data_IF_230609818319
#
_entry.id   IF_230609818319
#
_cell.length_a   1.000
_cell.length_b   1.000
_cell.length_c   1.000
_cell.angle_alpha   90.00
_cell.angle_beta   90.00
_cell.angle_gamma   90.00
#
_symmetry.space_group_name_H-M   'P 1'
#
loop_
_entity.id
_entity.type
_entity.pdbx_description
1 polymer ?
#
# COMPACT_ATOMS: atom_id res chain seq x y z
N UNK A 1 8.84 -29.63 7.62
CA UNK A 1 7.04 -29.23 7.06
C UNK A 1 6.41 -27.68 6.38
N UNK A 2 6.63 -27.64 5.03
CA UNK A 2 6.34 -26.62 4.48
C UNK A 2 5.08 -26.37 4.55
N UNK A 3 4.65 -25.59 5.26
CA UNK A 3 3.61 -25.00 5.20
C UNK A 3 2.73 -24.79 4.37
N UNK A 4 2.00 -25.18 4.32
CA UNK A 4 0.31 -25.25 3.30
C UNK A 4 0.02 -23.27 3.01
N UNK A 5 0.62 -22.78 2.12
CA UNK A 5 -0.08 -21.42 1.92
C UNK A 5 -1.83 -21.77 1.45
N UNK A 6 -2.48 -21.40 2.01
CA UNK A 6 -4.19 -21.73 2.15
C UNK A 6 -4.52 -20.40 0.80
N UNK A 7 -4.04 -21.08 -0.23
CA UNK A 7 -4.52 -20.42 -1.20
C UNK A 7 -5.98 -20.00 -1.72
N UNK A 8 -6.15 -18.89 -1.92
CA UNK A 8 -7.70 -17.97 -1.98
C UNK A 8 -8.02 -17.82 -3.25
N UNK A 9 -8.97 -17.75 -4.18
CA UNK A 9 -9.32 -17.22 -5.28
C UNK A 9 -10.23 -16.84 -5.21
N UNK A 10 -10.71 -15.74 -5.51
CA UNK A 10 -11.73 -14.76 -5.68
C UNK A 10 -13.00 -14.77 -6.73
N UNK A 11 -14.01 -14.87 -6.75
CA UNK A 11 -14.88 -14.95 -7.75
C UNK A 11 -15.81 -13.52 -7.99
N UNK A 12 -16.28 -12.97 -8.78
CA UNK A 12 -16.24 -11.75 -9.29
C UNK A 12 -17.94 -11.75 -9.11
N UNK A 13 -18.84 -10.77 -8.66
CA UNK A 13 -20.53 -10.91 -8.78
C UNK A 13 -20.67 -10.73 -10.45
N UNK A 14 -19.78 -10.56 -11.55
CA UNK A 14 -19.87 -10.56 -12.51
C UNK A 14 -19.47 -11.97 -12.92
N UNK A 15 -18.71 -12.64 -12.77
CA UNK A 15 -18.48 -14.08 -12.92
C UNK A 15 -19.34 -14.67 -13.51
N UNK A 16 -18.92 -15.56 -15.04
CA UNK A 16 -19.95 -16.27 -15.55
C UNK A 16 -20.64 -17.53 -15.01
N UNK A 17 -19.56 -17.86 -14.54
CA UNK A 17 -19.68 -19.22 -13.59
C UNK A 17 -21.03 -19.29 -12.25
N UNK A 18 -21.13 -17.48 -12.09
CA UNK A 18 -22.57 -17.45 -11.07
C UNK A 18 -23.63 -17.72 -11.44
N UNK A 19 -24.83 -18.41 -11.37
CA UNK A 19 -26.11 -18.68 -11.97
C UNK A 19 -27.01 -17.65 -10.65
N UNK A 20 -27.16 -16.45 -11.81
CA UNK A 20 -28.47 -15.73 -10.60
C UNK A 20 -30.02 -16.79 -10.91
N UNK A 21 -30.25 -17.38 -10.10
CA UNK A 21 -31.41 -18.37 -9.87
C UNK A 21 -32.91 -17.08 -9.73
N UNK A 22 -33.03 -15.91 -9.78
CA UNK A 22 -33.80 -15.14 -9.68
C UNK A 22 -33.84 -13.82 -10.28
N UNK A 23 -34.58 -13.02 -10.53
CA UNK A 23 -34.50 -11.45 -11.13
C UNK A 23 -33.79 -10.67 -10.06
N UNK A 24 -32.64 -10.14 -10.92
CA UNK A 24 -31.50 -9.65 -10.13
C UNK A 24 -30.99 -8.16 -10.89
N UNK A 25 -30.59 -7.28 -10.09
CA UNK A 25 -29.74 -5.81 -10.60
C UNK A 25 -28.54 -6.15 -10.38
N UNK A 26 -28.07 -5.94 -11.77
CA UNK A 26 -26.34 -5.71 -11.71
C UNK A 26 -25.97 -4.05 -11.55
N UNK A 27 -25.43 -3.52 -11.01
CA UNK A 27 -24.16 -2.27 -11.53
C UNK A 27 -23.01 -2.03 -10.99
N UNK A 28 -22.78 -1.00 -11.94
CA UNK A 28 -21.41 -0.82 -12.05
C UNK A 28 -21.28 0.54 -11.50
N UNK A 29 -20.04 0.57 -10.34
CA UNK A 29 -20.02 2.01 -9.36
C UNK A 29 -18.89 2.52 -9.54
N UNK A 30 -19.04 3.61 -9.04
CA UNK A 30 -17.92 4.51 -9.04
C UNK A 30 -16.75 4.13 -7.79
N UNK A 31 -15.87 2.72 -7.69
CA UNK A 31 -14.82 2.52 -6.95
C UNK A 31 -15.65 2.02 -5.41
N UNK A 32 -15.04 1.20 -5.10
CA UNK A 32 -15.85 0.75 -3.83
C UNK A 32 -16.70 -0.61 -3.44
N UNK A 33 -16.28 -1.55 -4.62
CA UNK A 33 -16.91 -3.07 -4.69
C UNK A 33 -15.22 -3.50 -6.07
N UNK A 34 -14.94 -4.69 -5.53
CA UNK A 34 -14.36 -6.12 -6.86
C UNK A 34 -14.89 -5.21 -8.27
N UNK A 35 -13.65 -5.13 -8.63
CA UNK A 35 -14.32 -4.27 -10.19
C UNK A 35 -14.85 -3.40 -10.08
N UNK A 36 -15.39 -2.56 -9.58
CA UNK A 36 -16.56 -1.45 -9.19
C UNK A 36 -17.96 -2.43 -9.70
N UNK A 37 -18.16 -3.46 -9.34
CA UNK A 37 -19.62 -3.83 -9.67
C UNK A 37 -20.04 -4.47 -8.34
N UNK A 38 -21.38 -4.83 -8.57
CA UNK A 38 -22.28 -4.90 -7.72
C UNK A 38 -23.83 -5.75 -8.12
N UNK A 39 -24.23 -7.01 -7.53
CA UNK A 39 -25.23 -7.44 -7.83
C UNK A 39 -26.51 -7.33 -6.51
N UNK A 40 -27.62 -6.77 -7.28
CA UNK A 40 -28.76 -6.89 -5.81
C UNK A 40 -29.52 -8.04 -6.18
N UNK A 41 -30.98 -7.94 -5.16
CA UNK A 41 -32.15 -8.60 -5.98
C UNK A 41 -32.94 -7.79 -6.59
N UNK A 42 -33.89 -8.25 -7.25
CA UNK A 42 -34.79 -7.06 -8.09
C UNK A 42 -36.09 -7.59 -7.70
N UNK A 43 -36.45 -8.63 -6.71
CA UNK A 43 -37.77 -9.51 -6.40
C UNK A 43 -37.46 -10.55 -5.00
N UNK A 44 -38.85 -9.95 -4.37
CA UNK A 44 -38.52 -11.00 -2.93
C UNK A 44 -38.90 -12.39 -3.62
N UNK A 45 -39.34 -13.03 -4.65
CA UNK A 45 -38.86 -14.49 -5.06
C UNK A 45 -37.55 -14.95 -5.02
N UNK A 46 -36.72 -14.26 -4.78
CA UNK A 46 -34.65 -14.78 -4.47
C UNK A 46 -35.05 -15.46 -3.04
N UNK A 47 -36.19 -15.25 -2.35
CA UNK A 47 -35.97 -16.61 -0.87
C UNK A 47 -35.75 -17.84 -1.15
N UNK A 48 -35.47 -18.42 -1.90
CA UNK A 48 -35.71 -19.96 -2.56
C UNK A 48 -33.86 -20.23 -2.76
N UNK A 49 -33.52 -18.91 -3.57
CA UNK A 49 -32.38 -18.79 -4.20
C UNK A 49 -32.23 -17.67 -4.67
N UNK A 50 -31.15 -16.75 -4.63
CA UNK A 50 -31.02 -15.77 -5.28
C UNK A 50 -29.66 -15.78 -6.17
N UNK A 51 -28.42 -16.63 -5.50
CA UNK A 51 -27.55 -16.92 -6.58
C UNK A 51 -26.92 -18.44 -6.15
N UNK A 52 -26.40 -19.28 -6.66
CA UNK A 52 -25.19 -20.08 -6.99
C UNK A 52 -24.30 -20.18 -7.67
N UNK A 53 -23.48 -21.05 -6.70
CA UNK A 53 -21.95 -21.20 -7.48
C UNK A 53 -21.23 -22.61 -7.12
N UNK A 54 -20.70 -22.94 -8.41
CA UNK A 54 -19.97 -24.53 -7.75
C UNK A 54 -18.65 -24.33 -7.96
N UNK A 55 -18.41 -24.73 -7.33
CA UNK A 55 -16.59 -24.84 -6.76
C UNK A 55 -15.83 -26.46 -6.46
N UNK A 56 -15.08 -26.55 -6.90
CA UNK A 56 -14.07 -27.53 -6.02
C UNK A 56 -12.96 -26.19 -4.93
N UNK A 57 -12.75 -27.17 -3.77
CA UNK A 57 -12.04 -26.07 -2.82
C UNK A 57 -12.44 -26.70 -1.64
N UNK A 58 -11.84 -26.00 0.25
CA UNK A 58 -12.21 -26.72 1.24
C UNK A 58 -12.79 -25.55 2.23
N UNK A 59 -13.44 -24.37 1.36
CA UNK A 59 -14.01 -23.49 2.24
C UNK A 59 -14.54 -22.39 0.89
N UNK A 60 -15.96 -21.72 1.47
CA UNK A 60 -16.55 -20.85 0.83
C UNK A 60 -16.71 -19.55 1.62
N UNK A 61 -16.18 -18.21 0.95
CA UNK A 61 -16.84 -17.12 1.94
C UNK A 61 -17.57 -16.25 1.04
N UNK A 62 -18.55 -15.61 1.13
CA UNK A 62 -19.61 -14.66 0.74
C UNK A 62 -19.30 -13.16 1.33
N UNK A 63 -19.45 -12.59 0.11
CA UNK A 63 -19.59 -10.92 0.33
C UNK A 63 -20.14 -10.32 -0.17
N UNK A 64 -21.49 -10.21 0.83
CA UNK A 64 -23.25 -9.76 0.26
C UNK A 64 -23.40 -8.64 1.82
N UNK A 65 -22.82 -7.51 1.89
CA UNK A 65 -23.62 -7.34 2.71
C UNK A 65 -25.41 -6.58 3.06
N UNK A 66 -25.56 -6.22 3.97
CA UNK A 66 -27.13 -5.70 3.97
C UNK A 66 -26.80 -4.43 4.88
N UNK A 67 -27.86 -3.83 4.78
CA UNK A 67 -28.45 -2.59 5.72
C UNK A 67 -28.77 -2.65 6.75
N UNK A 68 -29.08 -3.89 6.94
CA UNK A 68 -29.49 -3.51 8.63
C UNK A 68 -28.72 -4.85 9.34
N UNK A 69 -28.37 -5.16 10.52
CA UNK A 69 -27.42 -6.14 11.23
C UNK A 69 -28.56 -7.15 11.85
N UNK A 70 -28.19 -8.40 11.73
CA UNK A 70 -28.77 -9.48 12.75
C UNK A 70 -30.10 -9.80 11.99
N UNK A 71 -30.23 -9.29 10.48
CA UNK A 71 -30.97 -10.03 9.27
C UNK A 71 -30.78 -11.08 9.27
N UNK A 72 -32.06 -12.30 8.79
CA UNK A 72 -31.66 -13.30 8.44
C UNK A 72 -31.78 -13.18 7.02
N UNK A 73 -30.21 -14.55 6.28
CA UNK A 73 -30.49 -14.89 4.81
C UNK A 73 -30.46 -16.50 4.86
N UNK A 74 -30.41 -17.34 3.76
CA UNK A 74 -30.21 -18.65 3.64
C UNK A 74 -29.00 -18.83 2.93
N UNK A 75 -28.39 -19.93 3.17
CA UNK A 75 -27.32 -20.74 2.51
C UNK A 75 -27.44 -22.07 2.49
N UNK A 76 -27.17 -22.46 1.16
CA UNK A 76 -27.65 -24.00 1.33
C UNK A 76 -26.35 -24.35 1.07
N UNK A 77 -25.32 -25.63 1.65
CA UNK A 77 -24.37 -25.52 0.70
C UNK A 77 -24.42 -27.27 0.66
N UNK A 78 -24.21 -27.87 -0.29
CA UNK A 78 -24.35 -29.20 -0.96
C UNK A 78 -25.86 -30.24 -1.13
N UNK A 79 -26.66 -29.21 -0.75
CA UNK A 79 -28.10 -29.68 -0.38
C UNK A 79 -27.76 -30.67 0.89
N UNK A 80 -27.38 -29.93 1.56
CA UNK A 80 -27.34 -30.22 3.18
C UNK A 80 -28.66 -29.99 4.18
N UNK A 81 -29.17 -29.14 3.31
CA UNK A 81 -30.57 -28.06 3.88
C UNK A 81 -30.32 -26.65 3.68
N UNK A 82 -31.30 -26.06 3.70
CA UNK A 82 -31.01 -24.40 4.16
C UNK A 82 -30.75 -24.36 5.79
N UNK A 83 -29.34 -23.66 5.62
CA UNK A 83 -28.98 -22.88 6.85
C UNK A 83 -29.37 -21.50 7.20
N UNK A 84 -30.15 -21.17 8.31
CA UNK A 84 -30.51 -19.73 8.12
C UNK A 84 -29.54 -18.78 9.33
N UNK A 85 -29.16 -18.34 8.49
CA UNK A 85 -27.61 -17.75 9.37
C UNK A 85 -28.41 -15.95 10.00
N UNK A 86 -27.92 -15.22 10.45
CA UNK A 86 -28.09 -13.99 10.82
C UNK A 86 -26.63 -13.42 11.35
N UNK A 87 -27.06 -11.66 10.36
CA UNK A 87 -26.25 -10.99 10.96
C UNK A 87 -25.95 -9.80 9.78
N UNK A 88 -24.66 -9.12 8.88
CA UNK A 88 -24.94 -8.33 7.91
C UNK A 88 -24.66 -9.09 6.60
N UNK A 89 -25.09 -10.38 6.05
CA UNK A 89 -25.14 -10.61 5.07
C UNK A 89 -23.98 -11.32 4.64
N UNK A 90 -22.44 -11.57 5.33
CA UNK A 90 -21.23 -12.38 4.98
C UNK A 90 -21.71 -13.30 5.76
N UNK A 91 -21.32 -14.62 5.03
CA UNK A 91 -21.13 -16.10 4.96
C UNK A 91 -19.79 -16.59 4.67
N UNK A 92 -19.53 -17.37 5.55
CA UNK A 92 -18.34 -18.33 5.85
C UNK A 92 -18.64 -19.21 6.05
N UNK A 93 -18.55 -20.76 4.84
CA UNK A 93 -18.41 -21.78 5.58
C UNK A 93 -17.30 -22.33 7.00
N UNK A 94 -17.50 -23.21 7.65
CA UNK A 94 -16.90 -23.85 7.97
C UNK A 94 -15.99 -24.94 7.45
N UNK A 95 -14.63 -26.00 7.30
CA UNK A 95 -13.83 -26.41 6.82
C UNK A 95 -14.66 -27.71 5.90
N UNK A 96 -14.41 -27.24 5.08
CA UNK A 96 -14.88 -28.53 3.91
C UNK A 96 -13.74 -29.90 3.58
N UNK A 97 -14.12 -31.02 3.31
CA UNK A 97 -13.55 -31.96 2.81
C UNK A 97 -12.94 -31.38 1.09
N UNK A 98 -11.73 -31.71 0.74
CA UNK A 98 -11.46 -30.99 -0.87
C UNK A 98 -12.28 -31.93 -1.79
N UNK A 99 -12.76 -31.24 -3.00
CA UNK A 99 -13.77 -31.53 -3.82
C UNK A 99 -14.78 -30.32 -3.74
N UNK A 100 -15.78 -31.63 -4.67
CA UNK A 100 -16.98 -30.33 -5.44
C UNK A 100 -17.71 -30.07 -4.28
N UNK A 101 -18.30 -28.92 -4.63
CA UNK A 101 -19.41 -28.39 -3.80
C UNK A 101 -20.28 -27.25 -4.59
N UNK A 102 -21.50 -27.06 -3.99
CA UNK A 102 -22.47 -26.20 -4.31
C UNK A 102 -22.83 -25.40 -3.62
N UNK A 103 -22.58 -23.95 -3.27
CA UNK A 103 -23.70 -22.94 -2.59
C UNK A 103 -24.70 -22.41 -3.17
N UNK A 104 -25.57 -22.20 -2.58
CA UNK A 104 -26.59 -21.65 -3.13
C UNK A 104 -27.03 -20.50 -1.57
N UNK A 105 -27.21 -18.75 -2.51
CA UNK A 105 -27.21 -17.87 -1.15
C UNK A 105 -28.76 -17.42 -1.62
N UNK A 106 -29.62 -17.41 -0.87
CA UNK A 106 -30.82 -16.58 -0.98
C UNK A 106 -31.32 -15.46 0.12
N UNK A 107 -32.00 -14.42 -0.45
CA UNK A 107 -32.36 -13.39 0.51
C UNK A 107 -33.61 -12.95 -0.14
N UNK A 108 -34.67 -12.84 0.39
CA UNK A 108 -36.02 -12.59 -0.46
C UNK A 108 -36.72 -11.34 0.03
N UNK A 109 -35.28 -10.44 0.40
CA UNK A 109 -36.16 -8.70 1.14
C UNK A 109 -35.16 -7.67 0.49
N UNK A 110 -35.97 -7.30 0.02
CA UNK A 110 -35.79 -6.30 -1.07
C UNK A 110 -35.31 -4.92 -0.17
N UNK A 111 -36.01 -4.41 0.66
CA UNK A 111 -35.93 -3.78 1.81
C UNK A 111 -34.43 -3.80 2.60
N UNK A 112 -33.98 -4.57 3.07
CA UNK A 112 -32.56 -4.92 3.20
C UNK A 112 -31.49 -4.56 2.30
N UNK A 113 -31.94 -4.18 0.83
CA UNK A 113 -30.70 -4.21 0.11
C UNK A 113 -29.34 -4.50 0.13
N UNK A 114 -29.74 -5.99 -0.45
CA UNK A 114 -28.04 -6.98 -0.24
C UNK A 114 -27.48 -6.44 -1.35
N UNK A 115 -26.10 -6.48 -1.31
CA UNK A 115 -24.99 -6.00 -2.39
C UNK A 115 -24.02 -7.53 -2.59
N UNK A 116 -24.12 -7.77 -3.62
CA UNK A 116 -23.35 -9.02 -3.34
C UNK A 116 -21.99 -8.62 -4.68
N UNK A 117 -20.98 -8.86 -3.98
CA UNK A 117 -19.79 -8.32 -4.70
C UNK A 117 -18.83 -9.53 -4.99
N UNK A 118 -18.62 -10.20 -4.21
CA UNK A 118 -17.63 -11.39 -4.59
C UNK A 118 -17.83 -12.48 -3.73
N UNK A 119 -17.40 -13.65 -4.03
CA UNK A 119 -16.91 -14.92 -3.45
C UNK A 119 -15.90 -14.80 -3.29
N UNK A 120 -15.23 -15.87 -2.00
CA UNK A 120 -13.95 -16.12 -2.25
C UNK A 120 -14.03 -17.76 -1.90
N UNK A 121 -12.95 -18.89 -2.82
CA UNK A 121 -12.76 -20.14 -2.04
C UNK A 121 -11.46 -20.38 -1.97
N UNK A 122 -11.19 -21.24 -0.40
CA UNK A 122 -10.14 -21.52 -0.43
C UNK A 122 -9.74 -23.02 -1.21
N UNK A 123 -8.75 -22.68 -1.61
CA UNK A 123 -8.42 -24.45 -2.83
C UNK A 123 -7.79 -25.34 -2.11
N UNK A 124 -8.28 -26.29 -2.70
CA UNK A 124 -8.18 -27.35 -2.46
C UNK A 124 -7.17 -28.40 -3.64
N UNK A 125 -6.22 -29.49 -2.97
CA UNK A 125 -5.53 -30.45 -4.31
C UNK A 125 -6.55 -30.44 -5.40
N UNK A 126 -7.76 -30.42 -5.38
CA UNK A 126 -8.59 -30.79 -6.55
C UNK A 126 -9.41 -29.14 -7.59
N UNK A 127 -8.97 -28.43 -6.63
CA UNK A 127 -9.12 -26.60 -7.44
C UNK A 127 -8.30 -26.39 -8.53
N UNK A 128 -8.94 -26.47 -9.89
CA UNK A 128 -8.26 -25.78 -10.90
C UNK A 128 -7.86 -24.66 -10.54
N UNK A 129 -6.83 -23.99 -10.56
CA UNK A 129 -6.08 -23.03 -10.09
C UNK A 129 -5.90 -22.24 -11.27
N UNK A 130 -5.54 -22.31 -13.01
CA UNK A 130 -4.64 -21.95 -13.48
C UNK A 130 -6.25 -20.92 -14.32
N UNK A 131 -5.84 -19.31 -14.44
CA UNK A 131 -6.71 -18.47 -14.97
C UNK A 131 -7.87 -17.86 -13.95
N UNK A 132 -7.65 -18.53 -12.36
CA UNK A 132 -8.44 -18.12 -11.64
C UNK A 132 -7.38 -17.01 -11.08
N UNK A 133 -8.27 -15.99 -10.51
CA UNK A 133 -8.01 -14.63 -10.10
C UNK A 133 -7.36 -15.32 -8.21
N UNK A 134 -6.07 -15.34 -7.99
CA UNK A 134 -5.56 -15.59 -6.59
C UNK A 134 -6.20 -14.34 -5.82
N UNK A 135 -6.35 -14.23 -4.59
CA UNK A 135 -6.25 -13.02 -3.78
C UNK A 135 -5.44 -13.58 -2.18
N UNK A 136 -5.09 -12.66 -1.84
CA UNK A 136 -3.72 -12.37 -0.91
C UNK A 136 -3.70 -11.42 -0.05
N UNK A 137 -4.54 -11.78 1.13
CA UNK A 137 -4.93 -10.51 2.38
C UNK A 137 -3.80 -10.14 2.60
N UNK A 138 -3.80 -8.35 3.26
CA UNK A 138 -2.75 -8.35 3.86
C UNK A 138 -1.43 -8.98 5.43
N UNK A 139 -2.96 -9.70 5.94
CA UNK A 139 -2.28 -10.51 6.99
C UNK A 139 -1.73 -11.63 6.51
N UNK A 140 -1.29 -12.06 5.38
CA UNK A 140 -0.73 -13.04 4.75
C UNK A 140 0.76 -12.68 4.97
N UNK A 141 1.46 -13.94 6.03
CA UNK A 141 2.51 -13.71 6.32
C UNK A 141 3.85 -13.48 5.04
N UNK A 142 3.25 -14.02 3.95
CA UNK A 142 4.14 -14.10 2.85
C UNK A 142 3.70 -12.70 1.90
N UNK A 143 2.71 -11.36 2.50
CA UNK A 143 3.08 -10.31 2.23
C UNK A 143 3.97 -9.79 3.24
N UNK A 144 5.47 -9.36 2.66
CA UNK A 144 6.46 -9.24 3.93
C UNK A 144 6.51 -7.56 3.69
N UNK A 145 5.65 -6.64 4.68
CA UNK A 145 5.72 -5.38 5.12
C UNK A 145 7.43 -5.18 5.97
N UNK A 146 7.69 -3.95 5.45
CA UNK A 146 8.68 -3.42 6.04
C UNK A 146 8.22 -1.84 6.75
N UNK A 147 9.05 -0.95 7.49
CA UNK A 147 9.09 0.06 7.79
C UNK A 147 8.04 0.36 8.79
N UNK A 148 6.90 0.75 9.37
CA UNK A 148 6.09 1.51 10.12
C UNK A 148 4.59 1.31 9.93
N UNK A 149 4.24 0.01 9.16
CA UNK A 149 3.14 -0.19 8.65
C UNK A 149 2.47 -0.61 10.32
N UNK A 150 1.07 -0.23 10.04
CA UNK A 150 0.15 -0.02 11.54
C UNK A 150 -1.19 -1.04 11.01
N UNK A 151 -1.65 -2.05 11.87
CA UNK A 151 -2.68 -2.72 11.48
C UNK A 151 -4.05 -1.97 11.79
N UNK A 152 -3.95 -1.36 12.36
CA UNK A 152 -4.89 0.23 12.25
C UNK A 152 -5.08 1.64 11.57
N UNK A 153 -5.80 1.83 11.15
CA UNK A 153 -5.90 3.02 10.46
C UNK A 153 -5.50 4.21 11.32
N UNK A 154 -4.78 5.18 10.61
CA UNK A 154 -3.95 6.21 12.08
C UNK A 154 -4.77 7.25 12.13
N UNK A 155 -5.74 7.52 11.27
CA UNK A 155 -6.73 8.52 11.28
C UNK A 155 -8.19 7.48 11.48
N UNK A 156 -9.26 8.22 11.24
CA UNK A 156 -10.38 7.12 11.52
C UNK A 156 -11.12 7.17 10.08
N UNK A 157 -11.13 5.90 9.36
CA UNK A 157 -11.85 5.79 7.91
C UNK A 157 -13.19 5.34 8.11
N UNK A 158 -14.03 5.93 7.61
CA UNK A 158 -15.42 5.43 7.67
C UNK A 158 -15.98 4.62 6.25
N UNK A 159 -16.48 3.42 6.04
CA UNK A 159 -17.33 2.81 4.83
C UNK A 159 -18.93 3.20 4.86
N UNK A 160 -19.11 2.97 3.62
CA UNK A 160 -20.79 2.75 3.69
C UNK A 160 -20.93 1.11 4.24
N UNK A 161 -22.11 0.51 4.22
CA UNK A 161 -22.58 -0.23 4.87
C UNK A 161 -22.24 -1.52 4.09
N UNK A 162 -22.37 -1.15 2.63
CA UNK A 162 -21.79 -2.23 1.50
C UNK A 162 -20.80 -2.59 1.10
N UNK A 163 -19.80 -1.60 1.48
CA UNK A 163 -18.15 -1.38 1.13
C UNK A 163 -17.69 -2.07 2.26
N UNK A 164 -16.52 -2.40 2.19
CA UNK A 164 -15.39 -2.68 3.86
C UNK A 164 -14.08 -2.94 2.50
N UNK A 165 -13.20 -3.48 3.52
CA UNK A 165 -12.13 -4.11 3.36
C UNK A 165 -12.32 -5.69 3.39
N UNK A 166 -11.55 -6.43 2.30
CA UNK A 166 -10.99 -7.55 2.30
C UNK A 166 -10.93 -8.28 3.79
N UNK A 167 -11.62 -9.22 4.98
CA UNK A 167 -11.86 -9.82 5.63
C UNK A 167 -11.91 -8.94 7.12
N UNK A 168 -11.87 -7.47 6.56
CA UNK A 168 -11.76 -6.46 7.74
C UNK A 168 -10.67 -6.39 8.28
N UNK A 169 -9.35 -6.05 7.44
CA UNK A 169 -8.31 -5.59 7.38
C UNK A 169 -7.66 -4.96 7.17
N UNK A 170 -6.20 -4.39 7.16
CA UNK A 170 -5.55 -3.47 6.09
C UNK A 170 -4.51 -3.18 7.21
N UNK A 171 -3.59 -3.27 6.24
CA UNK A 171 -2.37 -2.49 6.73
C UNK A 171 -1.70 -1.16 5.97
N UNK A 172 -1.60 -0.15 7.20
CA UNK A 172 -1.60 1.25 6.99
C UNK A 172 -0.33 2.27 6.98
N UNK A 173 -0.43 3.02 5.93
CA UNK A 173 0.99 3.80 6.34
C UNK A 173 0.64 5.11 6.25
N UNK A 174 1.88 6.34 6.69
CA UNK A 174 2.05 7.87 6.30
C UNK A 174 2.96 7.86 6.05
N UNK A 175 4.03 6.66 6.23
CA UNK A 175 5.74 7.10 6.19
C UNK A 175 6.39 6.73 4.73
N UNK A 176 7.34 7.71 4.58
CA UNK A 176 8.03 7.46 3.27
C UNK A 176 8.91 6.92 3.89
N UNK A 177 9.61 5.69 2.61
CA UNK A 177 10.52 4.47 3.15
C UNK A 177 9.74 3.40 3.57
N UNK A 178 8.04 3.17 4.05
CA UNK A 178 7.85 2.12 4.33
C UNK A 178 7.38 1.46 2.95
N UNK A 179 7.78 0.11 2.76
CA UNK A 179 7.49 -0.81 1.65
C UNK A 179 6.92 -2.48 2.17
N UNK A 180 5.92 -2.72 1.35
CA UNK A 180 5.84 -4.22 0.99
C UNK A 180 6.30 -5.20 -0.25
N UNK A 181 6.88 -6.49 -0.18
CA UNK A 181 6.99 -7.78 -1.30
C UNK A 181 6.00 -8.60 -0.94
N UNK A 182 5.81 -8.95 -2.06
CA UNK A 182 5.16 -10.27 -2.82
C UNK A 182 5.79 -11.20 -3.30
N UNK A 183 5.87 -12.41 -3.84
CA UNK A 183 6.40 -13.28 -4.51
C UNK A 183 4.71 -13.98 -5.61
N UNK A 184 4.72 -14.03 -6.69
CA UNK A 184 3.67 -14.77 -6.64
C UNK A 184 3.98 -15.56 -8.38
N UNK A 185 3.32 -16.61 -8.84
CA UNK A 185 3.42 -16.90 -9.77
C UNK A 185 2.23 -17.25 -10.81
N UNK A 186 2.36 -16.56 -11.75
CA UNK A 186 0.86 -16.14 -12.56
C UNK A 186 1.51 -15.36 -13.94
N UNK A 187 0.29 -14.30 -14.72
CA UNK A 187 0.47 -13.92 -15.53
C UNK A 187 0.21 -12.31 -15.23
N UNK A 188 -0.45 -11.99 -14.11
CA UNK A 188 -0.57 -10.54 -13.96
C UNK A 188 -0.54 -10.22 -12.27
N UNK A 189 -0.64 -9.25 -12.11
CA UNK A 189 -0.53 -8.74 -10.43
C UNK A 189 -1.59 -7.27 -10.60
N UNK A 190 -2.03 -6.94 -9.41
CA UNK A 190 -2.64 -5.64 -8.84
C UNK A 190 -2.81 -5.83 -7.24
N UNK A 191 -2.83 -4.35 -6.87
CA UNK A 191 -2.73 -3.84 -5.62
C UNK A 191 -3.75 -2.97 -5.59
N UNK A 192 -4.75 -3.62 -4.41
CA UNK A 192 -6.23 -2.91 -3.75
C UNK A 192 -5.54 -2.70 -2.45
N UNK A 193 -6.43 -1.28 -1.97
CA UNK A 193 -6.48 -0.61 -1.08
C UNK A 193 -7.51 0.15 -0.96
N UNK A 194 -7.19 1.26 0.26
CA UNK A 194 -8.13 2.62 0.59
C UNK A 194 -7.58 3.67 0.48
N UNK A 195 -8.22 3.96 -0.64
CA UNK A 195 -7.95 6.06 -0.35
C UNK A 195 -8.50 6.49 0.39
N UNK A 196 -7.58 6.79 1.89
CA UNK A 196 -8.46 7.48 2.82
C UNK A 196 -9.22 8.78 2.65
N UNK A 197 -10.05 9.61 2.75
CA UNK A 197 -10.39 10.83 2.63
C UNK A 197 -9.55 11.87 3.42
N UNK A 198 -9.55 12.95 3.39
CA UNK A 198 -8.44 14.30 3.80
C UNK A 198 -9.02 15.05 3.71
N UNK A 199 -8.71 16.02 4.77
CA UNK A 199 -9.19 17.47 4.56
C UNK A 199 -8.19 18.63 4.39
N UNK A 200 -6.96 18.39 4.15
CA UNK A 200 -5.65 19.33 4.69
C UNK A 200 -4.83 18.87 3.21
N UNK A 201 -5.23 19.39 1.97
CA UNK A 201 -4.85 18.88 0.62
C UNK A 201 -3.62 17.78 0.63
N UNK A 202 -3.50 16.87 1.76
CA UNK A 202 -2.70 15.59 1.73
C UNK A 202 -2.47 14.99 -0.03
N UNK A 203 -1.27 14.58 -0.06
CA UNK A 203 -0.90 13.40 -0.79
C UNK A 203 0.13 12.43 -0.50
N UNK A 204 -0.01 11.63 -1.27
CA UNK A 204 0.83 9.93 -0.66
C UNK A 204 0.95 9.61 -2.25
N UNK A 205 2.41 9.03 -2.27
CA UNK A 205 2.81 8.44 -3.62
C UNK A 205 3.77 7.05 -3.55
N UNK A 206 2.90 6.07 -4.22
CA UNK A 206 3.50 4.49 -4.46
C UNK A 206 4.13 4.61 -5.38
N UNK A 207 5.02 3.95 -5.33
CA UNK A 207 5.50 3.09 -6.93
C UNK A 207 5.72 1.86 -6.42
N UNK A 208 5.94 1.26 -7.68
CA UNK A 208 5.36 -0.24 -7.75
C UNK A 208 6.41 -0.77 -8.66
N UNK A 209 6.88 -1.92 -8.51
CA UNK A 209 8.01 -2.61 -9.37
C UNK A 209 7.43 -3.97 -9.09
N UNK A 210 7.65 -4.87 -10.46
CA UNK A 210 8.01 -6.13 -10.87
C UNK A 210 9.32 -6.90 -11.01
N UNK A 211 9.80 -7.51 -10.65
CA UNK A 211 10.97 -8.44 -11.19
C UNK A 211 12.46 -6.97 -11.25
N UNK A 212 12.26 -5.97 -10.19
CA UNK A 212 13.14 -5.06 -10.51
C UNK A 212 12.93 -4.12 -12.15
N UNK A 213 11.93 -3.97 -12.92
CA UNK A 213 11.49 -3.16 -13.45
C UNK A 213 10.27 -2.29 -12.84
N UNK A 214 10.93 -1.28 -13.10
CA UNK A 214 10.16 0.09 -12.19
C UNK A 214 8.88 0.31 -13.34
N UNK A 215 7.55 -0.11 -13.10
CA UNK A 215 6.54 0.61 -13.17
C UNK A 215 6.29 1.33 -12.03
N UNK A 216 7.14 2.76 -12.71
CA UNK A 216 7.01 4.02 -11.58
C UNK A 216 5.41 4.56 -12.05
N UNK A 217 4.33 3.80 -11.13
CA UNK A 217 2.60 4.72 -11.47
C UNK A 217 2.65 5.34 -10.11
N UNK A 218 3.07 6.66 -10.42
CA UNK A 218 2.76 7.85 -9.18
C UNK A 218 1.06 7.52 -9.09
N UNK A 219 0.37 7.06 -7.95
CA UNK A 219 -0.96 7.01 -8.13
C UNK A 219 -0.87 8.60 -6.97
N UNK A 220 -1.08 9.62 -7.82
CA UNK A 220 -1.73 10.58 -6.51
C UNK A 220 -2.34 11.36 -6.14
N UNK A 221 -2.80 10.63 -4.87
CA UNK A 221 -4.48 10.87 -4.30
C UNK A 221 -4.57 12.19 -3.92
N UNK A 222 -4.81 12.89 -4.88
CA UNK A 222 -5.29 14.43 -4.70
C UNK A 222 -6.97 14.30 -4.83
N UNK A 223 -7.40 15.15 -3.41
CA UNK A 223 -8.62 15.55 -2.68
C UNK A 223 -9.56 15.48 -3.88
N UNK A 224 -10.55 14.47 -4.50
CA UNK A 224 -12.02 15.01 -4.60
C UNK A 224 -12.86 13.75 -3.94
N UNK A 225 -12.53 13.22 -2.91
CA UNK A 225 -13.69 12.28 -2.23
C UNK A 225 -13.47 13.16 -0.71
N UNK A 226 -14.93 13.45 -0.50
CA UNK A 226 -15.10 13.63 0.94
C UNK A 226 -15.19 12.22 1.59
N UNK A 227 -15.38 11.22 1.22
CA UNK A 227 -15.39 9.95 1.67
C UNK A 227 -14.09 8.49 1.28
N UNK A 228 -13.81 8.47 2.23
CA UNK A 228 -12.75 6.58 2.34
C UNK A 228 -13.40 5.68 0.95
N UNK A 229 -12.57 5.48 0.07
CA UNK A 229 -12.68 4.61 -0.77
C UNK A 229 -12.09 3.07 -0.78
N UNK A 230 -12.91 1.85 0.08
CA UNK A 230 -12.29 1.02 0.07
C UNK A 230 -12.01 -0.08 -1.13
N UNK A 231 -11.23 -1.14 -1.42
CA UNK A 231 -11.26 -1.73 -2.40
C UNK A 231 -10.74 -0.95 -3.62
N UNK A 232 -10.21 0.57 -3.36
CA UNK A 232 -9.53 1.04 -4.60
C UNK A 232 -8.33 0.05 -5.50
N UNK A 233 -8.64 -0.36 -6.62
CA UNK A 233 -7.26 -0.93 -7.32
C UNK A 233 -6.50 -0.05 -7.23
N UNK A 234 -5.25 0.52 -6.54
CA UNK A 234 -3.83 1.44 -6.57
C UNK A 234 -3.17 1.21 -7.61
N UNK A 235 -2.90 -0.49 -8.44
CA UNK A 235 -2.46 -0.71 -9.39
C UNK A 235 -2.65 -2.22 -9.80
N UNK A 236 -2.17 -2.10 -11.39
CA UNK A 236 -2.13 -3.46 -11.96
C UNK A 236 -1.29 -3.74 -13.35
N UNK A 237 -0.60 -4.53 -13.40
CA UNK A 237 0.04 -4.60 -14.19
C UNK A 237 -0.28 -5.98 -14.68
N UNK A 238 -0.31 -6.24 -16.66
CA UNK A 238 0.25 -7.87 -16.74
C UNK A 238 1.61 -8.28 -17.28
N UNK A 239 2.02 -9.29 -16.68
CA UNK A 239 3.34 -9.85 -16.97
C UNK A 239 3.17 -10.98 -17.69
N UNK A 240 4.64 -11.73 -18.75
CA UNK A 240 5.01 -13.00 -18.61
C UNK A 240 4.67 -14.21 -17.75
N UNK A 241 4.18 -15.29 -18.08
CA UNK A 241 4.16 -16.36 -17.02
C UNK A 241 5.14 -16.66 -16.57
N UNK A 242 5.33 -16.65 -15.28
CA UNK A 242 6.16 -17.02 -14.62
C UNK A 242 6.26 -16.57 -12.97
N UNK A 243 7.63 -17.05 -12.40
CA UNK A 243 7.59 -16.67 -10.89
C UNK A 243 8.11 -14.90 -11.17
N UNK A 244 7.84 -14.21 -10.27
CA UNK A 244 7.46 -12.47 -10.13
C UNK A 244 7.82 -12.42 -8.52
N UNK A 245 8.10 -10.81 -8.66
CA UNK A 245 8.40 -9.99 -7.62
C UNK A 245 7.98 -9.05 -7.21
N UNK A 246 6.43 -8.99 -6.38
CA UNK A 246 5.94 -7.55 -6.67
C UNK A 246 6.88 -6.75 -5.37
N UNK A 247 7.41 -5.46 -5.36
CA UNK A 247 8.16 -4.26 -4.55
C UNK A 247 6.80 -3.16 -4.90
N UNK A 248 6.39 -2.78 -3.53
CA UNK A 248 5.55 -1.77 -3.51
C UNK A 248 6.09 -0.74 -2.08
N UNK A 249 6.60 0.53 -2.66
CA UNK A 249 7.20 1.32 -1.56
C UNK A 249 6.41 2.79 -1.69
N UNK A 250 6.05 3.67 -0.14
CA UNK A 250 5.69 4.74 -0.51
C UNK A 250 7.18 5.54 -0.33
N UNK A 251 6.56 6.16 -1.43
CA UNK A 251 7.77 7.32 -1.45
C UNK A 251 8.20 8.59 -1.23
N UNK A 252 7.03 8.82 -0.69
CA UNK A 252 6.37 10.78 -0.82
C UNK A 252 5.22 11.00 0.16
N UNK A 253 4.73 11.23 0.98
CA UNK A 253 3.88 11.87 1.75
C UNK A 253 3.99 13.35 2.16
N UNK A 254 2.59 13.78 1.75
CA UNK A 254 2.31 15.52 2.05
C UNK A 254 1.31 15.17 3.59
N UNK A 255 1.12 16.14 4.51
CA UNK A 255 0.51 16.54 5.40
C UNK A 255 -0.26 15.44 5.88
N UNK A 256 0.42 14.47 6.04
CA UNK A 256 0.21 13.04 6.80
C UNK A 256 -0.79 12.18 6.31
N UNK A 257 -0.90 12.51 4.52
CA UNK A 257 -2.06 11.12 4.18
C UNK A 257 -1.56 10.00 4.51
N UNK A 258 -2.75 9.06 4.78
CA UNK A 258 -2.48 7.61 5.19
C UNK A 258 -3.16 7.26 3.79
N UNK A 259 -2.51 5.73 3.77
CA UNK A 259 -2.99 4.76 2.94
C UNK A 259 -3.13 3.11 3.47
N UNK A 260 -4.23 2.59 3.04
CA UNK A 260 -4.31 1.25 3.98
C UNK A 260 -4.09 0.22 2.70
N UNK A 261 -3.36 -0.65 2.75
CA UNK A 261 -3.14 -1.36 1.74
C UNK A 261 -3.83 -3.15 2.74
N UNK A 262 -4.71 -3.34 1.40
CA UNK A 262 -6.04 -3.98 1.90
C UNK A 262 -5.90 -5.47 1.26
N UNK A 263 -5.53 -5.93 -0.12
CA UNK A 263 -4.79 -7.05 -0.39
C UNK A 263 -4.26 -7.04 -1.85
N UNK A 264 -4.20 -8.17 -2.00
CA UNK A 264 -3.05 -8.22 -3.73
C UNK A 264 -4.26 -9.16 -4.41
N UNK A 265 -4.06 -9.06 -5.88
CA UNK A 265 -4.64 -10.05 -7.05
C UNK A 265 -3.37 -10.43 -8.00
N UNK A 266 -3.94 -12.09 -8.37
CA UNK A 266 -2.73 -11.84 -9.51
C UNK A 266 -3.70 -13.36 -10.27
N UNK A 267 -3.16 -13.26 -11.41
CA UNK A 267 -4.25 -14.89 -12.27
C UNK A 267 -2.86 -15.58 -11.97
N UNK A 268 -3.57 -16.78 -11.79
CA UNK A 268 -2.49 -18.07 -11.57
C UNK A 268 -2.30 -18.68 -13.03
N UNK A 269 -0.93 -18.78 -13.11
CA UNK A 269 -0.73 -19.68 -14.45
C UNK A 269 -0.58 -21.39 -14.37
N UNK A 270 -0.58 -21.41 -12.70
CA UNK A 270 -0.32 -22.88 -12.75
C UNK A 270 -1.89 -24.16 -12.26
N UNK A 271 -1.66 -25.21 -12.99
CA UNK A 271 -2.87 -26.03 -12.73
C UNK A 271 -3.14 -26.09 -11.81
N UNK A 272 -2.36 -26.41 -10.27
CA UNK A 272 -3.29 -27.14 -8.78
C UNK A 272 -2.14 -26.28 -7.69
N UNK A 273 -2.44 -26.38 -6.84
CA UNK A 273 -1.55 -25.83 -5.43
C UNK A 273 -0.59 -27.24 -5.26
N UNK A 274 -0.44 -27.96 -5.65
CA UNK A 274 0.57 -29.19 -5.48
C UNK A 274 1.47 -28.65 -6.41
N UNK A 275 1.47 -28.34 -7.71
CA UNK A 275 2.39 -27.53 -8.59
C UNK A 275 3.18 -26.27 -8.81
N UNK A 276 2.71 -26.12 -7.51
CA UNK A 276 3.39 -24.63 -7.17
C UNK A 276 4.91 -24.74 -7.14
N UNK A 277 5.91 -23.89 -8.04
CA UNK A 277 7.69 -24.49 -8.12
C UNK A 277 7.85 -24.02 -6.46
N UNK A 278 8.11 -24.62 -5.32
CA UNK A 278 8.35 -24.59 -3.65
C UNK A 278 9.97 -23.86 -4.78
N UNK A 279 10.13 -22.29 -4.43
CA UNK A 279 11.34 -21.67 -4.48
C UNK A 279 12.34 -22.32 -3.44
N UNK A 280 13.65 -22.70 -4.20
CA UNK A 280 14.49 -23.81 -3.76
C UNK A 280 14.46 -23.50 -2.23
N UNK A 281 14.37 -24.28 -0.90
CA UNK A 281 14.33 -24.53 -0.03
C UNK A 281 15.71 -24.79 0.02
N UNK A 282 17.06 -23.97 0.23
CA UNK A 282 18.54 -24.48 0.75
C UNK A 282 18.71 -25.08 1.65
N UNK A 283 18.37 -26.85 1.39
CA UNK A 283 18.53 -28.25 2.43
C UNK A 283 20.17 -27.89 2.39
N UNK A 284 20.89 -26.90 3.71
CA UNK A 284 22.10 -27.67 3.90
C UNK A 284 22.43 -28.68 3.94
N UNK A 285 23.10 -29.47 3.26
CA UNK A 285 24.34 -30.39 3.03
C UNK A 285 25.44 -29.84 3.21
N UNK A 286 26.41 -29.80 4.00
CA UNK A 286 27.81 -29.21 4.08
C UNK A 286 28.72 -30.00 3.41
N UNK A 287 28.85 -29.89 1.84
CA UNK A 287 30.28 -30.28 0.94
C UNK A 287 30.57 -29.10 0.30
N UNK A 288 31.91 -28.72 0.54
CA UNK A 288 32.88 -27.98 0.46
C UNK A 288 33.06 -27.91 -1.32
N UNK A 289 33.21 -26.54 -2.06
CA UNK A 289 33.95 -26.99 -2.92
C UNK A 289 33.58 -25.31 -3.72
N UNK A 290 34.54 -24.39 -4.10
CA UNK A 290 34.82 -22.91 -4.75
C UNK A 290 33.94 -22.80 -6.05
N UNK A 291 33.14 -22.04 -5.86
CA UNK A 291 33.35 -21.08 -6.89
C UNK A 291 32.41 -19.64 -6.62
N UNK A 292 32.79 -18.81 -6.90
CA UNK A 292 32.02 -17.14 -6.86
C UNK A 292 30.49 -16.89 -7.23
N UNK A 293 30.18 -16.35 -6.22
CA UNK A 293 28.55 -15.46 -6.70
C UNK A 293 28.84 -14.05 -6.29
N UNK A 294 28.78 -13.31 -7.58
CA UNK A 294 28.50 -11.82 -7.26
C UNK A 294 28.02 -11.37 -6.05
N UNK A 295 28.36 -11.49 -4.71
CA UNK A 295 27.41 -10.60 -3.96
C UNK A 295 27.37 -8.88 -3.99
N UNK A 296 26.06 -8.63 -4.74
CA UNK A 296 26.25 -7.03 -4.46
C UNK A 296 25.93 -6.56 -3.27
N UNK A 297 27.32 -6.02 -2.54
CA UNK A 297 27.82 -5.54 -1.43
C UNK A 297 26.45 -4.90 -0.57
N UNK A 298 25.70 -4.73 -0.61
CA UNK A 298 24.22 -4.19 0.31
C UNK A 298 24.63 -3.05 1.18
N UNK A 299 26.31 -3.07 2.27
CA UNK A 299 26.53 -2.34 2.88
C UNK A 299 27.26 -1.46 2.01
N UNK A 300 27.78 -1.34 0.45
CA UNK A 300 28.61 -0.65 0.02
C UNK A 300 27.30 0.78 -0.93
N UNK A 301 26.31 -0.17 -1.11
CA UNK A 301 25.10 0.86 -1.40
C UNK A 301 24.26 1.55 -0.10
N UNK A 302 24.24 1.09 1.18
CA UNK A 302 24.09 1.60 2.12
C UNK A 302 25.03 3.31 2.63
N UNK A 303 26.49 2.87 2.49
CA UNK A 303 27.52 3.23 2.46
C UNK A 303 27.36 4.77 1.72
N UNK A 304 27.06 3.88 0.61
CA UNK A 304 27.17 5.28 -0.82
C UNK A 304 25.79 6.10 -0.50
N UNK A 305 24.83 5.68 0.34
CA UNK A 305 23.64 6.62 0.45
C UNK A 305 24.23 7.72 1.30
N UNK A 306 24.60 6.91 2.27
CA UNK A 306 25.01 7.84 3.46
C UNK A 306 26.07 8.37 3.28
N UNK A 307 27.30 8.19 3.34
CA UNK A 307 28.31 9.54 2.32
C UNK A 307 27.95 10.40 1.24
N UNK A 308 26.81 9.79 0.43
CA UNK A 308 26.14 11.35 -0.26
C UNK A 308 25.64 12.26 0.46
N UNK A 309 24.57 11.69 1.48
CA UNK A 309 23.98 12.71 2.14
C UNK A 309 24.60 13.35 3.06
N UNK A 310 25.33 13.12 3.77
CA UNK A 310 26.89 13.77 4.54
C UNK A 310 27.31 14.91 3.74
N UNK A 311 28.27 14.38 2.35
CA UNK A 311 28.59 15.07 1.43
C UNK A 311 27.80 16.05 0.88
N UNK A 312 26.83 16.19 0.82
CA UNK A 312 25.40 17.07 0.20
C UNK A 312 25.21 18.03 1.35
N UNK A 313 25.46 17.68 2.24
CA UNK A 313 24.74 18.48 3.80
C UNK A 313 26.50 19.33 4.23
N UNK A 314 27.96 18.84 4.03
CA UNK A 314 28.78 19.42 3.64
C UNK A 314 29.12 20.48 2.68
N UNK A 315 28.92 19.84 1.56
CA UNK A 315 28.64 21.50 0.46
C UNK A 315 27.74 21.82 0.53
N UNK A 316 26.53 22.06 0.85
CA UNK A 316 25.84 22.71 0.75
C UNK A 316 26.07 24.05 2.20
N UNK A 317 26.72 23.54 3.18
CA UNK A 317 27.17 24.50 4.55
C UNK A 317 28.36 25.07 3.72
N UNK A 318 29.32 24.54 2.93
CA UNK A 318 30.56 24.99 2.19
C UNK A 318 30.09 26.52 1.61
N UNK A 319 29.21 26.31 0.56
CA UNK A 319 28.68 27.41 -0.35
C UNK A 319 27.98 27.91 0.80
N UNK A 320 27.06 27.96 1.42
CA UNK A 320 26.59 29.04 2.34
C UNK A 320 27.88 30.27 3.10
N UNK A 321 29.01 29.30 3.73
CA UNK A 321 29.60 30.56 4.63
C UNK A 321 31.01 30.81 2.99
N UNK A 322 30.73 30.03 2.04
CA UNK A 322 31.63 31.05 1.10
C UNK A 322 30.27 32.50 0.57
N UNK A 323 29.14 31.91 0.88
CA UNK A 323 28.20 33.06 0.56
C UNK A 323 28.64 34.38 1.11
N UNK A 324 28.37 33.98 2.87
CA UNK A 324 28.49 34.79 3.78
C UNK A 324 29.60 35.25 3.63
N UNK A 325 30.96 35.12 3.81
CA UNK A 325 32.03 35.87 3.44
C UNK A 325 32.37 36.58 1.98
N UNK A 326 31.63 36.46 1.28
CA UNK A 326 31.14 37.04 -0.21
C UNK A 326 30.34 38.66 0.10
N UNK A 327 29.43 38.26 1.25
CA UNK A 327 28.71 39.13 1.12
C UNK A 327 29.32 40.37 2.27
N UNK A 328 30.06 40.15 3.20
CA UNK A 328 30.87 40.39 4.52
C UNK A 328 31.84 41.59 3.31
N UNK A 329 32.51 40.64 2.46
CA UNK A 329 33.48 41.53 1.87
C UNK A 329 33.01 42.67 0.61
N UNK A 330 31.79 42.32 0.24
CA UNK A 330 31.29 43.47 -1.01
C UNK A 330 30.90 44.56 0.25
N UNK A 331 30.31 44.26 1.56
CA UNK A 331 30.28 45.35 2.91
C UNK A 331 31.21 46.08 3.20
N UNK A 332 32.40 45.56 3.34
CA UNK A 332 34.01 46.45 3.65
C UNK A 332 34.31 47.12 2.20
N UNK A 333 33.87 46.35 1.31
CA UNK A 333 33.95 46.94 -0.35
C UNK A 333 33.42 48.45 -0.31
N UNK A 334 31.75 48.19 -0.58
CA UNK A 334 31.33 49.41 -0.15
C UNK A 334 31.41 50.41 0.81
N UNK A 335 32.03 50.33 2.13
CA UNK A 335 32.45 51.17 2.89
C UNK A 335 33.47 51.97 2.41
N UNK A 336 34.90 50.73 1.66
CA UNK A 336 35.80 51.71 1.43
C UNK A 336 35.67 52.27 0.58
N UNK A 337 34.29 52.11 -0.60
CA UNK A 337 34.16 52.91 -1.76
C UNK A 337 33.53 54.42 -1.42
N UNK A 338 32.98 54.50 0.07
CA UNK A 338 32.29 55.53 0.43
C UNK A 338 33.20 56.36 1.24
N UNK A 339 34.01 55.72 1.66
CA UNK A 339 35.44 56.65 2.51
C UNK A 339 36.48 57.21 1.65
N UNK A 340 36.93 56.17 0.10
CA UNK A 340 37.86 57.05 -0.52
C UNK A 340 36.80 57.84 -1.41
N UNK A 341 35.45 58.29 -1.99
CA UNK A 341 35.14 59.35 -2.43
C UNK A 341 34.90 60.58 -1.68
N UNK A 342 35.55 60.78 -0.61
CA UNK A 342 34.99 62.12 0.39
C UNK A 342 36.70 62.22 0.92
N UNK A 343 38.09 61.46 0.31
CA UNK A 343 39.66 62.05 0.41
C UNK A 343 39.52 63.17 -0.38
N UNK A 344 39.85 64.59 0.07
CA UNK A 344 40.07 65.94 -0.33
C UNK A 344 41.12 65.63 0.24
N UNK A 345 42.45 66.11 -0.70
CA UNK A 345 44.04 66.55 0.24
C UNK A 345 44.03 67.74 0.58
N UNK A 346 43.44 68.92 0.17
CA UNK A 346 43.20 70.12 0.36
C UNK A 346 42.28 70.86 1.93
N UNK A 347 42.15 69.90 2.87
CA UNK A 347 40.89 70.92 3.73
C UNK A 347 41.78 70.19 5.09
N UNK A 348 42.71 69.67 5.23
CA UNK A 348 43.04 68.95 6.40
C UNK A 348 44.33 69.52 7.26
N UNK A 349 44.71 70.93 6.73
CA UNK A 349 45.38 71.53 7.02
C UNK A 349 45.71 72.64 7.64
N UNK A 350 44.26 72.90 9.07
CA UNK A 350 44.17 73.56 9.71
C UNK A 350 43.56 73.15 11.19
N UNK A 351 43.44 71.87 11.58
CA UNK A 351 43.43 71.69 13.12
C UNK A 351 44.26 70.81 13.86
N UNK A 352 44.75 71.98 14.04
CA UNK A 352 45.68 71.29 15.55
C UNK A 352 45.58 71.81 16.63
N UNK A 353 45.18 71.31 17.88
CA UNK A 353 44.82 71.50 18.97
C UNK A 353 46.34 71.18 20.02
N UNK A 354 46.74 72.15 20.08
CA UNK A 354 47.52 72.18 21.35
C UNK A 354 46.81 72.11 22.88
N UNK A 355 47.78 70.79 23.75
CA UNK A 355 47.56 71.10 24.63
C UNK A 355 49.00 70.50 25.81
N UNK A 356 49.76 71.16 26.35
CA UNK A 356 51.20 70.98 27.04
C UNK A 356 50.58 69.66 28.30
N UNK A 357 51.39 69.12 28.90
CA UNK A 357 51.89 68.61 29.52
C UNK A 357 51.17 68.41 30.58
N UNK A 358 51.43 67.25 31.53
CA UNK A 358 52.29 67.31 32.27
C UNK A 358 52.56 65.65 33.18
N UNK A 359 53.44 65.10 33.14
CA UNK A 359 54.10 64.35 33.78
C UNK A 359 53.68 63.18 34.81
N UNK A 360 54.04 62.29 34.29
CA UNK A 360 54.65 61.05 35.76
C UNK A 360 54.52 60.32 36.78
N UNK A 361 54.50 58.99 36.94
CA UNK A 361 55.10 58.57 37.25
C UNK A 361 54.57 57.21 37.44
N UNK A 362 55.52 56.07 37.05
CA UNK A 362 56.18 54.85 37.40
C UNK A 362 55.78 53.99 38.52
N UNK A 363 56.08 52.52 38.01
CA UNK A 363 56.41 51.67 39.01
C UNK A 363 54.86 50.84 39.64
N UNK A 364 54.66 49.64 40.07
CA UNK A 364 55.98 48.62 39.94
C UNK A 364 54.75 46.89 40.44
N UNK A 365 55.36 46.29 39.82
CA UNK A 365 55.34 44.72 40.32
C UNK A 365 53.80 44.24 40.48
N UNK A 366 53.76 42.84 40.62
CA UNK A 366 52.73 42.33 40.82
C UNK A 366 53.05 41.54 42.67
N UNK A 367 52.96 40.20 42.58
CA UNK A 367 51.87 39.33 42.20
C UNK A 367 50.53 39.12 41.83
#
# INVERSE_FOLDING_TARGET
MSGFTNLTYIVDDSDSAIEYLCASTHQSVTNSFFHDTWTSIASADCEQGWFQYKFNGTKVHISSPITRYGQDYTVNLDSAGALIEYGNGIYTSGPLSDGEHTVVYAIGREDLYPAFDYLTVEAGSSTQMKGRTVIVDDYDPDLAFSGNWSRVAIYPTEFDYSSGTYQNTAHWSNTAGDAFSYQFHGTSVAVFGIISNTTDAGSIVLSYSVDSEKATTTVSLTNDTTRSVPMAQLFSVDVPDGLHTLVVNVTFVLNLRQIGIDFVTYNASFESIDSIPSSPSASATPVSATSSSKTMNVGAIVGGVVGGIVFVALLALFLYILKKRAHQRRRIRAAAAIIGRNYNPHLDAKHQPTVEAYQMRDQKTGP
#
